data_IF_309354765602
#
_entry.id   IF_309354765602
#
_cell.length_a   1.000
_cell.length_b   1.000
_cell.length_c   1.000
_cell.angle_alpha   90.00
_cell.angle_beta   90.00
_cell.angle_gamma   90.00
#
_symmetry.space_group_name_H-M   'P 1'
#
loop_
_entity.id
_entity.type
_entity.pdbx_description
1 polymer ?
#
# COMPACT_ATOMS: atom_id res chain seq x y z
N UNK A 1 4.14 -5.42 -24.39
CA UNK A 1 4.48 -6.08 -22.63
C UNK A 1 4.13 -4.89 -21.88
N UNK A 2 2.68 -4.29 -21.41
CA UNK A 2 2.25 -3.02 -20.96
C UNK A 2 2.29 -3.34 -19.25
N UNK A 3 3.40 -2.88 -18.85
CA UNK A 3 3.71 -2.41 -17.14
C UNK A 3 3.12 -1.37 -16.69
N UNK A 4 1.86 -1.56 -15.90
CA UNK A 4 1.50 0.09 -15.34
C UNK A 4 2.18 0.49 -14.07
N UNK A 5 2.34 1.72 -14.22
CA UNK A 5 2.83 2.30 -13.18
C UNK A 5 1.95 2.31 -11.73
N UNK A 6 2.22 0.98 -11.35
CA UNK A 6 1.96 0.41 -9.94
C UNK A 6 2.79 0.16 -9.01
N UNK A 7 2.94 0.92 -7.92
CA UNK A 7 4.16 0.43 -6.74
C UNK A 7 3.39 0.51 -5.74
N UNK A 8 3.49 -1.20 -4.56
CA UNK A 8 3.27 -1.42 -3.83
C UNK A 8 4.11 -1.79 -2.76
N UNK A 9 3.92 -0.98 -1.26
CA UNK A 9 5.15 -1.14 -0.43
C UNK A 9 4.56 -1.10 1.16
N UNK A 10 5.42 -1.15 1.75
CA UNK A 10 5.12 -1.31 3.41
C UNK A 10 6.52 -0.76 4.23
N UNK A 11 6.62 -0.27 4.84
CA UNK A 11 7.65 0.16 5.74
C UNK A 11 8.35 -0.91 6.61
N UNK A 12 9.61 -1.45 7.08
CA UNK A 12 9.71 -2.48 8.12
C UNK A 12 9.39 -1.84 9.02
N UNK A 13 9.24 -0.98 9.58
CA UNK A 13 8.93 -0.52 11.16
C UNK A 13 7.42 -0.41 11.75
N UNK A 14 6.91 -0.19 10.39
CA UNK A 14 5.50 0.38 10.53
C UNK A 14 4.39 -0.70 10.88
N UNK A 15 3.97 -1.13 12.18
CA UNK A 15 2.78 -1.97 12.70
C UNK A 15 1.77 -2.16 11.39
N UNK A 16 0.85 -0.02 11.59
CA UNK A 16 -0.17 0.25 10.94
C UNK A 16 0.29 1.07 9.75
N UNK A 17 -0.19 0.50 8.65
CA UNK A 17 0.59 0.62 6.96
C UNK A 17 -0.80 1.96 6.96
N UNK A 18 -1.97 2.20 7.62
CA UNK A 18 -2.44 3.18 7.25
C UNK A 18 -2.05 4.53 7.45
N UNK A 19 -1.25 4.79 8.76
CA UNK A 19 -0.51 6.27 9.23
C UNK A 19 0.79 6.50 8.31
N UNK A 20 0.94 5.71 7.39
CA UNK A 20 1.90 6.12 6.36
C UNK A 20 0.39 6.92 5.04
N UNK A 21 -0.40 6.26 4.44
CA UNK A 21 -1.33 6.75 4.15
C UNK A 21 -1.87 8.47 4.41
N UNK A 22 -2.23 8.38 5.93
CA UNK A 22 -2.34 9.36 6.49
C UNK A 22 -1.31 10.57 6.59
N UNK A 23 0.26 10.19 6.65
CA UNK A 23 1.47 11.26 6.58
C UNK A 23 1.65 11.49 5.35
N UNK A 24 0.91 10.92 4.01
CA UNK A 24 1.27 11.14 3.02
C UNK A 24 -0.30 12.35 2.50
N UNK A 25 -1.11 12.17 3.02
CA UNK A 25 -2.09 13.28 2.68
C UNK A 25 -2.19 14.56 3.51
N UNK A 26 -0.98 14.25 4.44
CA UNK A 26 -0.69 15.34 5.21
C UNK A 26 -0.15 16.57 4.36
N UNK A 27 0.80 15.85 3.57
CA UNK A 27 1.60 16.06 2.70
C UNK A 27 1.34 16.37 1.08
N UNK A 28 0.02 16.45 1.42
CA UNK A 28 -0.99 16.75 -0.36
C UNK A 28 -0.83 15.67 -1.04
N UNK A 29 0.05 14.30 -1.10
CA UNK A 29 0.10 13.26 -1.48
C UNK A 29 -0.90 12.40 -1.53
N UNK A 30 -1.61 11.87 -2.63
CA UNK A 30 -2.96 10.85 -2.64
C UNK A 30 -2.11 9.46 -2.76
N UNK A 31 -2.51 8.59 -1.91
CA UNK A 31 -2.21 7.09 -1.98
C UNK A 31 -3.21 6.36 -1.67
N UNK A 32 -3.51 5.01 -1.80
CA UNK A 32 -4.31 4.00 -1.43
C UNK A 32 -3.82 3.48 -0.30
N UNK A 33 -4.16 3.03 0.69
CA UNK A 33 -4.07 1.96 1.66
C UNK A 33 -4.95 0.85 1.87
N UNK A 34 -4.11 -0.63 2.24
CA UNK A 34 -5.33 -1.72 2.62
C UNK A 34 -5.14 -3.09 1.67
N UNK A 35 -5.84 -3.97 1.29
CA UNK A 35 -6.11 -5.38 0.55
C UNK A 35 -6.42 -5.00 -0.54
N UNK A 36 -6.65 -3.89 -1.27
CA UNK A 36 -6.69 -3.50 -2.69
C UNK A 36 -7.53 -4.41 -3.63
N UNK A 37 -8.48 -5.23 -3.14
CA UNK A 37 -9.52 -6.25 -3.66
C UNK A 37 -8.98 -7.46 -3.74
N UNK A 38 -7.37 -7.48 -3.32
CA UNK A 38 -6.61 -8.72 -3.46
C UNK A 38 -6.07 -9.87 -2.30
N UNK A 39 -6.97 -9.83 -1.27
CA UNK A 39 -7.18 -10.54 -0.46
C UNK A 39 -5.92 -11.90 -0.27
N UNK A 40 -6.24 -12.89 -1.27
CA UNK A 40 -5.45 -14.06 -1.69
C UNK A 40 -3.88 -13.64 -1.96
N UNK A 41 -4.10 -12.52 -2.62
CA UNK A 41 -1.84 -11.62 -2.91
C UNK A 41 -1.88 -11.60 -1.50
N UNK A 42 -2.43 -10.91 -0.87
CA UNK A 42 -1.82 -10.34 0.61
C UNK A 42 -1.44 -11.62 1.52
N UNK A 43 -2.32 -12.63 1.95
CA UNK A 43 -2.45 -13.81 2.37
C UNK A 43 -0.75 -14.51 1.77
N UNK A 44 -1.03 -14.57 0.44
CA UNK A 44 0.28 -14.85 0.25
C UNK A 44 2.03 -14.33 0.21
N UNK A 45 2.26 -12.93 0.55
CA UNK A 45 2.90 -12.34 0.95
C UNK A 45 3.02 -11.78 2.58
N UNK A 46 1.94 -13.18 3.28
CA UNK A 46 2.10 -12.71 4.66
C UNK A 46 2.07 -11.19 4.76
N UNK A 47 1.07 -9.99 4.18
CA UNK A 47 0.83 -8.71 4.72
C UNK A 47 -0.62 -8.59 4.77
N UNK A 48 -0.78 -7.43 6.02
CA UNK A 48 -2.52 -7.63 6.16
C UNK A 48 -3.19 -6.64 5.27
N UNK A 49 -1.81 -5.99 4.64
CA UNK A 49 -2.39 -5.10 3.11
C UNK A 49 -0.95 -4.10 2.91
N UNK A 50 -0.82 -3.01 1.89
CA UNK A 50 -0.23 -2.18 1.45
C UNK A 50 -0.53 -0.58 1.44
N UNK A 51 0.33 0.36 1.34
CA UNK A 51 0.30 1.64 0.15
C UNK A 51 0.50 1.17 -1.08
N UNK A 52 -0.23 1.75 -2.11
CA UNK A 52 -0.03 1.44 -3.38
C UNK A 52 -0.14 3.16 -4.01
N UNK A 53 0.85 3.49 -4.96
CA UNK A 53 0.64 4.52 -5.90
C UNK A 53 0.71 3.76 -7.25
N UNK A 54 -0.13 4.70 -7.98
CA UNK A 54 -0.95 4.12 -9.10
C UNK A 54 -1.24 5.28 -10.39
#
# INVERSE_FOLDING_TARGET
MDRVAAFSFVLSNTTNFNNIGETFAEANIAVRCGGHCAYPLHKRFNKPGTCRMS
#
